data_IF_041288538573
#
_entry.id   IF_041288538573
#
_cell.length_a   1.000
_cell.length_b   1.000
_cell.length_c   1.000
_cell.angle_alpha   90.00
_cell.angle_beta   90.00
_cell.angle_gamma   90.00
#
_symmetry.space_group_name_H-M   'P 1'
#
loop_
_entity.id
_entity.type
_entity.pdbx_description
1 polymer ?
#
# COMPACT_ATOMS: atom_id res chain seq x y z
N UNK A 1 6.87 15.50 -18.23
CA UNK A 1 7.19 14.36 -17.11
C UNK A 1 6.09 14.68 -16.18
N UNK A 2 5.78 12.86 -15.83
CA UNK A 2 4.13 12.76 -14.78
C UNK A 2 5.12 13.35 -13.66
N UNK A 3 4.25 14.33 -13.15
CA UNK A 3 4.64 14.85 -11.78
C UNK A 3 5.09 13.67 -10.39
N UNK A 4 6.12 13.34 -9.88
CA UNK A 4 6.36 12.64 -9.15
C UNK A 4 6.76 13.15 -7.64
N UNK A 5 6.60 12.44 -6.71
CA UNK A 5 7.22 13.38 -5.26
C UNK A 5 7.74 11.67 -4.56
N UNK A 6 8.26 12.04 -3.68
CA UNK A 6 9.54 10.92 -2.42
C UNK A 6 7.86 10.41 -1.83
N UNK A 7 7.62 9.32 -1.57
CA UNK A 7 6.85 8.30 -1.03
C UNK A 7 6.36 8.42 0.89
N UNK A 8 6.08 9.17 1.45
CA UNK A 8 6.08 9.15 2.34
C UNK A 8 5.89 8.00 3.73
N UNK A 9 6.33 7.37 4.66
CA UNK A 9 5.77 6.84 5.88
C UNK A 9 4.41 6.28 5.41
N UNK A 10 4.33 4.79 5.42
CA UNK A 10 3.14 4.39 5.36
C UNK A 10 2.63 4.54 3.95
N UNK A 11 2.82 5.02 3.24
CA UNK A 11 2.86 4.98 1.71
C UNK A 11 3.17 3.49 0.80
N UNK A 12 1.96 2.83 0.04
CA UNK A 12 2.02 1.82 -0.28
C UNK A 12 1.99 1.26 -1.98
N UNK A 13 3.52 0.93 -2.22
CA UNK A 13 3.71 0.73 -3.74
C UNK A 13 1.73 -0.38 -4.05
N UNK A 14 1.56 -0.60 -5.58
CA UNK A 14 0.12 -1.36 -6.20
C UNK A 14 0.56 -3.18 -5.71
N UNK A 15 2.06 -2.91 -5.33
CA UNK A 15 2.05 -4.72 -4.42
C UNK A 15 2.40 -5.10 -3.17
N UNK A 16 1.78 -3.64 -2.00
CA UNK A 16 1.71 -4.11 -1.06
C UNK A 16 2.89 -3.68 -0.25
N UNK A 17 4.23 -3.43 -0.62
CA UNK A 17 5.24 -3.06 -0.57
C UNK A 17 5.15 -1.52 -0.19
N UNK A 18 6.09 -0.86 0.98
CA UNK A 18 6.38 0.61 1.19
C UNK A 18 7.02 1.49 -0.33
N UNK A 19 6.06 2.01 -0.64
CA UNK A 19 6.31 3.05 -1.81
C UNK A 19 7.36 4.24 -1.66
N UNK A 20 8.61 4.01 -2.59
CA UNK A 20 9.88 5.05 -2.42
C UNK A 20 9.44 6.15 -3.59
N UNK A 21 8.55 5.76 -4.45
CA UNK A 21 8.10 7.04 -5.27
C UNK A 21 6.86 7.01 -5.72
N UNK A 22 6.09 8.15 -5.34
CA UNK A 22 4.88 8.50 -5.56
C UNK A 22 4.34 9.12 -7.03
N UNK A 23 3.63 8.25 -7.76
CA UNK A 23 3.53 9.09 -9.60
C UNK A 23 1.55 9.66 -9.00
N UNK A 24 1.97 11.22 -9.65
CA UNK A 24 0.57 11.74 -9.80
C UNK A 24 0.29 11.98 -11.15
N UNK A 25 -1.46 11.08 -11.58
CA UNK A 25 -1.89 11.02 -12.89
C UNK A 25 -2.12 11.93 -13.12
N UNK A 26 -2.35 12.20 -14.52
CA UNK A 26 -3.69 13.25 -15.14
C UNK A 26 -4.66 13.72 -14.48
N UNK A 27 -5.32 12.48 -13.91
CA UNK A 27 -6.52 12.51 -12.94
C UNK A 27 -6.61 12.89 -12.29
N UNK A 28 -5.36 12.91 -11.47
CA UNK A 28 -5.01 13.32 -9.94
C UNK A 28 -4.62 12.03 -8.84
N UNK A 29 -4.79 10.79 -9.80
CA UNK A 29 -4.57 9.63 -8.86
C UNK A 29 -3.24 9.47 -8.01
N UNK A 30 -2.70 9.13 -6.98
CA UNK A 30 -1.35 9.34 -6.23
C UNK A 30 -1.06 7.40 -6.44
N UNK A 31 -0.43 6.70 -7.32
CA UNK A 31 0.24 5.76 -7.49
C UNK A 31 1.37 5.38 -6.69
N UNK A 32 1.81 4.94 -5.41
CA UNK A 32 3.07 4.22 -5.67
C UNK A 32 3.89 3.62 -6.08
N UNK A 33 5.35 3.62 -5.84
CA UNK A 33 6.12 2.86 -6.76
C UNK A 33 7.14 2.32 -5.90
N UNK A 34 7.30 1.28 -5.73
CA UNK A 34 8.46 0.52 -4.96
C UNK A 34 9.81 0.34 -5.26
N UNK A 35 10.22 0.95 -6.61
CA UNK A 35 11.46 0.82 -7.39
C UNK A 35 11.58 -0.73 -8.22
N UNK A 36 10.07 -1.50 -8.25
CA UNK A 36 10.46 -2.51 -8.87
C UNK A 36 9.41 -2.71 -9.94
N UNK A 37 9.86 -3.05 -10.88
CA UNK A 37 8.56 -2.47 -12.14
C UNK A 37 7.41 -3.97 -12.44
N UNK A 38 8.28 -4.99 -12.29
CA UNK A 38 6.79 -6.08 -11.88
C UNK A 38 5.81 -5.93 -10.57
N UNK A 39 6.27 -4.94 -9.70
CA UNK A 39 5.19 -5.06 -8.34
C UNK A 39 5.98 -6.21 -7.58
N UNK A 40 7.64 -6.57 -7.76
CA UNK A 40 8.17 -7.65 -7.42
C UNK A 40 7.61 -9.14 -6.89
N UNK A 41 7.67 -9.36 -5.71
CA UNK A 41 7.37 -10.78 -5.41
C UNK A 41 5.88 -11.23 -5.41
N UNK A 42 5.48 -11.57 -6.45
CA UNK A 42 3.80 -11.96 -6.99
C UNK A 42 3.44 -13.44 -5.95
N UNK A 43 3.83 -13.42 -5.07
CA UNK A 43 3.69 -14.29 -4.36
C UNK A 43 2.69 -14.29 -3.00
N UNK A 44 1.33 -14.98 -3.10
CA UNK A 44 0.62 -14.78 -2.04
C UNK A 44 -0.76 -13.84 -2.17
N UNK A 45 -2.04 -13.81 -1.44
CA UNK A 45 -3.17 -12.83 -1.91
C UNK A 45 -2.45 -11.35 -2.17
N UNK A 46 -3.70 -10.71 -2.53
CA UNK A 46 -3.67 -9.40 -2.18
C UNK A 46 -3.51 -8.83 -1.05
N UNK A 47 -2.61 -7.24 -1.03
CA UNK A 47 -2.44 -7.04 0.36
C UNK A 47 -3.47 -6.17 0.56
N UNK A 48 -4.30 -5.58 -0.73
CA UNK A 48 -5.21 -4.65 -0.41
C UNK A 48 -6.66 -5.39 -0.15
N UNK A 49 -6.91 -6.67 -0.81
CA UNK A 49 -8.60 -6.84 -0.84
C UNK A 49 -8.31 -8.99 -0.69
N UNK A 50 -7.30 -9.06 0.29
CA UNK A 50 -7.10 -10.54 0.13
C UNK A 50 -7.63 -11.51 -0.84
N UNK A 51 -8.18 -11.48 -1.88
CA UNK A 51 -8.32 -12.34 -2.87
C UNK A 51 -6.94 -12.30 -3.82
N UNK A 52 -7.43 -13.24 -4.77
CA UNK A 52 -6.11 -13.26 -6.02
C UNK A 52 -5.71 -11.58 -6.46
N UNK A 53 -3.81 -12.03 -6.86
CA UNK A 53 -4.02 -10.80 -7.14
C UNK A 53 -4.16 -10.31 -8.86
N UNK A 54 -4.78 -8.79 -8.58
CA UNK A 54 -5.10 -8.38 -9.91
C UNK A 54 -4.21 -8.35 -11.00
N UNK A 55 -4.23 -8.77 -12.56
CA UNK A 55 -3.44 -8.55 -13.41
C UNK A 55 -4.27 -8.68 -14.44
N UNK A 56 -3.89 -7.72 -15.44
CA UNK A 56 -3.34 -6.19 -15.33
C UNK A 56 -4.08 -5.48 -14.75
N UNK A 57 -2.73 -4.69 -14.15
CA UNK A 57 -3.36 -3.32 -12.99
C UNK A 57 -3.54 -3.22 -11.33
N UNK A 58 -3.55 -2.21 -10.48
CA UNK A 58 -4.05 -2.49 -9.66
C UNK A 58 -5.38 -2.94 -8.84
N UNK A 59 -4.91 -3.30 -7.81
CA UNK A 59 -6.45 -3.73 -6.99
C UNK A 59 -7.50 -3.00 -7.29
N UNK A 60 -8.66 -2.55 -7.62
CA UNK A 60 -9.62 -1.99 -7.39
C UNK A 60 -9.97 -1.23 -6.09
N UNK A 61 -9.05 -1.90 -4.63
CA UNK A 61 -9.36 -1.68 -3.60
C UNK A 61 -7.93 -1.29 -3.04
N UNK A 62 -7.03 -0.58 -4.15
CA UNK A 62 -5.34 -0.11 -3.77
C UNK A 62 -5.58 1.29 -3.62
N UNK A 63 -5.23 1.60 -2.17
CA UNK A 63 -5.48 2.66 -1.53
C UNK A 63 -3.56 3.26 -1.13
N UNK A 64 -3.39 4.54 -1.87
CA UNK A 64 -1.63 4.73 -1.34
C UNK A 64 -1.76 4.23 0.24
N UNK A 65 -2.43 5.18 1.29
CA UNK A 65 -2.49 4.93 2.24
C UNK A 65 -3.81 3.70 2.60
N UNK A 66 -3.09 2.64 3.36
CA UNK A 66 -4.20 2.05 3.93
C UNK A 66 -4.88 2.69 5.25
N UNK A 67 -6.26 2.83 5.37
CA UNK A 67 -6.55 3.43 6.57
C UNK A 67 -5.82 3.27 7.42
N UNK A 68 -4.93 4.05 8.46
CA UNK A 68 -4.49 3.68 9.35
C UNK A 68 -5.47 2.91 10.31
N UNK A 69 -5.45 1.70 10.71
CA UNK A 69 -6.37 1.17 11.20
C UNK A 69 -6.19 1.77 12.89
N UNK A 70 -6.97 1.78 13.05
CA UNK A 70 -7.39 2.67 14.73
C UNK A 70 -6.33 1.58 15.59
N UNK A 71 -5.52 2.29 16.53
CA UNK A 71 -4.50 1.38 17.33
C UNK A 71 -5.45 1.02 18.37
N UNK A 72 -5.75 -0.38 18.33
CA UNK A 72 -6.29 -1.07 18.84
C UNK A 72 -5.34 -2.75 19.59
N UNK A 73 -4.65 -1.78 19.23
CA UNK A 73 -3.24 -2.92 20.75
C UNK A 73 -3.48 -2.17 21.78
N UNK A 74 -4.22 -1.98 22.50
CA UNK A 74 -4.68 -1.57 23.98
C UNK A 74 -4.37 -3.19 24.33
N UNK A 75 -3.23 -3.41 24.88
CA UNK A 75 -3.20 -4.72 25.22
C UNK A 75 -4.21 -5.02 26.71
N UNK A 76 -4.88 -6.17 27.22
CA UNK A 76 -5.44 -6.27 28.18
C UNK A 76 -4.85 -6.66 28.71
N UNK A 77 -4.04 -6.28 29.78
CA UNK A 77 -3.04 -6.85 30.71
C UNK A 77 -3.61 -6.00 31.92
N UNK A 78 -4.63 -7.61 32.64
CA UNK A 78 -4.97 -7.60 34.30
C UNK A 78 -3.73 -8.61 34.40
N UNK A 79 -3.18 -7.78 35.62
CA UNK A 79 -1.74 -8.33 36.45
C UNK A 79 -1.92 -7.85 37.59
N UNK A 80 -2.62 -8.10 38.94
CA UNK A 80 -1.80 -8.07 40.07
C UNK A 80 -2.33 -7.17 41.14
N UNK A 81 -3.01 -7.68 41.78
CA UNK A 81 -3.51 -7.07 43.34
C UNK A 81 -4.26 -8.27 44.26
#
# INVERSE_FOLDING_TARGET
MTPWRQAAPGELCTCGRQAREVFVRADGDEIGYCGVPDGGSKSGPCPFCGKRRHSPGPCPRYTLRLPADPVTCDDPRPNGG
#
